data_IF_854971791267
#
_entry.id   IF_854971791267
#
_cell.length_a   1.000
_cell.length_b   1.000
_cell.length_c   1.000
_cell.angle_alpha   90.00
_cell.angle_beta   90.00
_cell.angle_gamma   90.00
#
_symmetry.space_group_name_H-M   'P 1'
#
loop_
_entity.id
_entity.type
_entity.pdbx_description
1 polymer ?
#
# COMPACT_ATOMS: atom_id res chain seq x y z
N UNK A 1 -15.23 -20.37 -17.18
CA UNK A 1 -14.15 -20.34 -16.60
C UNK A 1 -14.01 -19.13 -15.92
N UNK A 2 -13.84 -19.12 -14.45
CA UNK A 2 -13.45 -17.49 -14.29
C UNK A 2 -12.28 -17.21 -14.18
N UNK A 3 -12.12 -16.28 -14.71
CA UNK A 3 -10.91 -15.37 -15.21
C UNK A 3 -9.91 -14.97 -13.61
N UNK A 4 -8.66 -15.44 -13.91
CA UNK A 4 -7.73 -15.11 -12.76
C UNK A 4 -7.76 -13.91 -11.88
N UNK A 5 -7.78 -14.60 -10.58
CA UNK A 5 -7.75 -13.63 -9.56
C UNK A 5 -7.08 -12.21 -9.73
N UNK A 6 -5.83 -12.39 -10.23
CA UNK A 6 -4.62 -11.56 -10.54
C UNK A 6 -5.36 -9.88 -11.91
N UNK A 7 -6.45 -10.94 -12.54
CA UNK A 7 -6.86 -9.63 -13.49
C UNK A 7 -7.55 -8.35 -12.96
N UNK A 8 -8.33 -8.72 -11.39
CA UNK A 8 -9.12 -8.07 -10.82
C UNK A 8 -7.91 -6.73 -9.91
N UNK A 9 -7.20 -6.99 -9.41
CA UNK A 9 -6.28 -6.25 -8.48
C UNK A 9 -5.60 -5.64 -10.02
N UNK A 10 -4.84 -5.81 -10.94
CA UNK A 10 -4.10 -5.61 -11.75
C UNK A 10 -5.04 -4.14 -12.30
N UNK A 11 -6.53 -4.27 -12.46
CA UNK A 11 -7.26 -3.09 -13.18
C UNK A 11 -7.59 -2.21 -12.27
N UNK A 12 -7.64 -2.58 -10.64
CA UNK A 12 -7.78 -1.84 -9.64
C UNK A 12 -7.11 -0.70 -9.63
N UNK A 13 -5.26 -1.16 -9.96
CA UNK A 13 -4.10 -0.33 -10.05
C UNK A 13 -4.44 0.26 -11.31
N UNK A 14 -5.05 -0.06 -12.50
CA UNK A 14 -4.56 0.60 -13.52
C UNK A 14 -5.84 1.75 -13.55
N UNK A 15 -6.79 1.63 -13.03
CA UNK A 15 -7.62 3.08 -12.66
C UNK A 15 -6.87 4.17 -11.98
N UNK A 16 -6.16 3.53 -10.75
CA UNK A 16 -5.86 4.56 -9.80
C UNK A 16 -4.08 4.52 -10.04
N UNK A 17 -3.39 5.78 -10.50
CA UNK A 17 -2.23 5.34 -11.15
C UNK A 17 -1.11 6.20 -9.75
N UNK A 18 -2.34 6.55 -8.50
CA UNK A 18 -1.36 6.79 -7.57
C UNK A 18 -1.90 5.91 -6.14
N UNK A 19 -1.34 4.64 -5.94
CA UNK A 19 -1.89 3.66 -4.18
C UNK A 19 -2.39 4.75 -3.27
N UNK A 20 -1.90 6.08 -3.40
CA UNK A 20 -2.99 7.12 -2.01
C UNK A 20 -4.09 7.16 -2.13
N UNK A 21 -4.78 7.40 -3.25
CA UNK A 21 -5.82 7.43 -3.67
C UNK A 21 -6.95 6.13 -3.68
N UNK A 22 -6.83 5.31 -3.29
CA UNK A 22 -7.26 4.10 -2.79
C UNK A 22 -7.31 3.78 -1.95
N UNK A 23 -8.25 4.55 -1.10
CA UNK A 23 -8.90 4.66 0.30
C UNK A 23 -10.06 5.55 0.41
N UNK A 24 -11.29 5.21 -0.06
CA UNK A 24 -12.38 6.54 -0.83
C UNK A 24 -13.31 5.78 0.55
N UNK A 25 -13.32 5.06 0.69
CA UNK A 25 -14.41 4.20 1.59
C UNK A 25 -14.10 3.38 2.55
N UNK A 26 -15.01 2.77 3.94
CA UNK A 26 -15.03 1.58 4.44
C UNK A 26 -14.88 0.49 3.58
N UNK A 27 -16.63 0.34 2.90
CA UNK A 27 -16.63 -0.95 2.20
C UNK A 27 -15.52 -1.24 0.95
N UNK A 28 -15.15 0.24 0.39
CA UNK A 28 -14.32 -0.33 -0.33
C UNK A 28 -12.46 -0.17 -0.08
N UNK A 29 -12.64 -0.16 0.97
CA UNK A 29 -10.78 -0.13 1.13
C UNK A 29 -10.20 -1.46 0.95
N UNK A 30 -8.80 -0.99 0.07
CA UNK A 30 -8.19 -1.91 -0.22
C UNK A 30 -8.47 -3.31 0.16
N UNK A 31 -8.22 -3.41 1.50
CA UNK A 31 -8.33 -4.94 2.41
C UNK A 31 -9.54 -5.99 2.18
N UNK A 32 -10.57 -4.96 2.04
CA UNK A 32 -11.82 -5.20 1.27
C UNK A 32 -12.11 -5.91 0.03
N UNK A 33 -11.70 -4.84 -0.93
CA UNK A 33 -11.13 -5.14 -2.31
C UNK A 33 -10.33 -6.83 -2.84
N UNK A 34 -9.38 -6.41 -1.72
CA UNK A 34 -8.31 -7.67 -2.23
C UNK A 34 -9.15 -9.28 -1.42
N UNK A 35 -9.42 -8.99 -0.37
CA UNK A 35 -10.49 -9.81 0.57
C UNK A 35 -12.11 -10.37 -0.43
N UNK A 36 -12.30 -9.47 -1.43
CA UNK A 36 -13.79 -10.16 -2.52
C UNK A 36 -13.12 -11.02 -3.29
N UNK A 37 -11.80 -10.71 -3.69
CA UNK A 37 -11.07 -11.33 -4.87
C UNK A 37 -10.51 -12.56 -3.80
N UNK A 38 -9.89 -12.58 -3.19
CA UNK A 38 -8.91 -13.64 -2.24
C UNK A 38 -9.48 -14.41 -1.08
N UNK A 39 -10.75 -15.01 -0.72
CA UNK A 39 -11.33 -14.68 1.45
C UNK A 39 -10.39 -15.40 1.68
N UNK A 40 -9.11 -15.41 1.40
CA UNK A 40 -7.98 -16.26 2.00
C UNK A 40 -7.02 -15.24 2.69
N UNK A 41 -7.42 -13.82 2.19
CA UNK A 41 -6.03 -12.47 2.32
C UNK A 41 -6.79 -12.32 4.29
N UNK A 42 -5.10 -12.67 4.86
CA UNK A 42 -4.88 -12.19 6.04
C UNK A 42 -4.51 -10.44 5.23
N UNK A 43 -4.73 -9.71 5.82
CA UNK A 43 -4.08 -7.94 5.76
C UNK A 43 -3.01 -7.83 6.76
N UNK A 44 -2.62 -8.84 7.71
CA UNK A 44 -1.46 -8.24 8.86
C UNK A 44 -0.60 -9.20 8.16
N UNK A 45 -0.56 -10.30 8.18
CA UNK A 45 0.26 -11.21 8.33
C UNK A 45 1.23 -11.16 6.59
N UNK A 46 0.25 -10.85 5.70
CA UNK A 46 0.51 -10.82 4.16
C UNK A 46 1.33 -9.16 3.56
N UNK A 47 0.45 -8.11 4.40
CA UNK A 47 0.62 -6.71 4.41
C UNK A 47 2.45 -6.38 4.72
N UNK A 48 2.98 -7.30 6.07
CA UNK A 48 4.00 -7.68 6.94
C UNK A 48 5.13 -8.03 5.87
N UNK A 49 4.71 -9.02 5.34
CA UNK A 49 5.36 -9.80 4.63
C UNK A 49 6.14 -9.17 3.00
N UNK A 50 4.49 -8.26 3.04
CA UNK A 50 4.91 -7.48 0.85
C UNK A 50 6.03 -6.30 1.57
N UNK A 51 5.64 -5.35 2.63
CA UNK A 51 6.32 -4.53 3.14
C UNK A 51 8.24 -5.04 3.59
N UNK A 52 8.23 -6.13 3.73
CA UNK A 52 9.32 -6.70 4.13
C UNK A 52 9.99 -6.94 2.67
N UNK A 53 9.40 -7.41 1.49
CA UNK A 53 10.13 -7.82 0.42
C UNK A 53 10.35 -6.59 -0.47
N UNK A 54 9.15 -5.41 -0.77
CA UNK A 54 9.83 -4.14 -1.48
C UNK A 54 10.57 -3.02 -0.92
N UNK A 55 10.58 -2.97 0.41
CA UNK A 55 11.05 -2.25 1.41
C UNK A 55 10.58 -1.00 1.13
N UNK A 56 11.49 0.11 1.78
CA UNK A 56 10.89 1.50 2.38
C UNK A 56 11.48 2.47 1.30
N UNK A 57 12.29 1.68 0.56
CA UNK A 57 12.56 2.99 -0.92
C UNK A 57 12.07 3.01 -1.56
N UNK A 58 10.71 1.61 -1.94
CA UNK A 58 10.15 1.40 -2.80
C UNK A 58 9.00 2.03 -2.36
N UNK A 59 8.58 2.13 -1.30
CA UNK A 59 7.10 2.76 -0.90
C UNK A 59 7.67 4.52 -0.86
N UNK A 60 8.83 4.82 -0.73
CA UNK A 60 9.10 6.42 -0.63
C UNK A 60 8.89 6.82 -1.90
N UNK A 61 9.06 6.04 -3.05
CA UNK A 61 8.89 6.38 -4.52
C UNK A 61 8.00 6.69 -5.02
N UNK A 62 6.85 5.25 -4.26
CA UNK A 62 5.64 5.36 -4.89
C UNK A 62 4.50 6.24 -4.41
N UNK A 63 5.07 6.20 -2.92
CA UNK A 63 3.61 7.24 -2.15
C UNK A 63 4.41 8.47 -1.51
N UNK A 64 4.10 9.29 -2.21
CA UNK A 64 4.71 10.99 -2.05
C UNK A 64 4.39 11.09 -0.66
N UNK A 65 3.06 11.13 -0.14
CA UNK A 65 2.50 11.87 1.66
C UNK A 65 3.37 10.79 2.24
N UNK A 66 3.76 9.57 1.99
CA UNK A 66 4.33 8.82 3.14
C UNK A 66 5.92 9.18 3.11
N UNK A 67 6.38 9.33 1.78
CA UNK A 67 7.93 9.72 1.66
C UNK A 67 7.99 11.40 2.26
N UNK A 68 7.09 11.85 2.04
CA UNK A 68 6.94 13.41 2.91
C UNK A 68 7.36 13.33 4.74
N UNK A 69 6.27 12.39 4.74
CA UNK A 69 6.38 12.47 6.79
C UNK A 69 7.44 11.39 7.13
N UNK A 70 7.71 10.77 6.33
CA UNK A 70 9.08 9.74 6.71
C UNK A 70 10.52 10.78 6.89
N UNK A 71 10.24 11.64 5.46
CA UNK A 71 11.43 12.74 5.24
C UNK A 71 11.37 13.44 6.60
N UNK A 72 10.23 13.67 7.35
CA UNK A 72 9.91 14.62 8.37
C UNK A 72 10.55 14.16 9.73
N UNK A 73 10.44 12.64 9.89
CA UNK A 73 11.00 12.01 10.91
C UNK A 73 12.15 11.70 11.01
N UNK A 74 13.10 11.80 9.54
CA UNK A 74 14.39 11.23 9.88
C UNK A 74 15.01 13.18 10.00
N UNK A 75 14.63 14.28 9.65
CA UNK A 75 15.34 15.61 9.98
C UNK A 75 14.81 15.72 11.35
N UNK A 76 13.61 15.24 12.10
CA UNK A 76 13.65 15.16 13.75
C UNK A 76 14.93 15.16 14.29
N UNK A 77 15.57 13.85 13.74
CA UNK A 77 16.91 12.87 14.58
C UNK A 77 17.90 13.71 14.01
N UNK A 78 17.97 14.65 13.17
CA UNK A 78 19.42 15.70 13.49
C UNK A 78 18.90 16.93 14.04
N UNK A 79 17.84 16.79 14.83
CA UNK A 79 17.63 18.42 15.49
C UNK A 79 18.37 17.43 16.97
N UNK A 80 18.15 16.40 17.25
CA UNK A 80 18.38 16.14 18.48
C UNK A 80 20.05 16.04 19.48
N UNK A 81 20.33 15.66 18.10
CA UNK A 81 22.00 15.67 18.51
C UNK A 81 23.18 16.73 18.08
N UNK A 82 22.10 18.23 18.88
CA UNK A 82 22.98 19.76 18.74
C UNK A 82 22.67 20.18 20.40
#
# INVERSE_FOLDING_TARGET
MSAPKKYGLQKLLAEKVNPELINDNPETAPSKRIIKLIPEYDKVSVGAVIVGKIGIDFLKKTCSHFNGWIAKLENLSSITNR
#
